data_IF_803981306552
#
_entry.id   IF_803981306552
#
_cell.length_a   1.000
_cell.length_b   1.000
_cell.length_c   1.000
_cell.angle_alpha   90.00
_cell.angle_beta   90.00
_cell.angle_gamma   90.00
#
_symmetry.space_group_name_H-M   'P 1'
#
loop_
_entity.id
_entity.type
_entity.pdbx_description
1 polymer ?
#
# COMPACT_ATOMS: atom_id res chain seq x y z
N UNK A 1 -9.12 8.43 -18.46
CA UNK A 1 -10.30 9.26 -18.36
C UNK A 1 -9.65 10.51 -17.35
N UNK A 2 -9.52 11.79 -17.74
CA UNK A 2 -9.80 12.74 -17.11
C UNK A 2 -10.29 13.12 -15.62
N UNK A 3 -9.74 12.74 -14.59
CA UNK A 3 -10.02 12.74 -12.93
C UNK A 3 -10.72 14.01 -13.33
N UNK A 4 -12.20 14.39 -12.71
CA UNK A 4 -12.46 15.56 -12.41
C UNK A 4 -11.75 16.36 -11.35
N UNK A 5 -11.83 17.65 -11.58
CA UNK A 5 -10.83 18.52 -10.35
C UNK A 5 -11.74 18.87 -8.85
N UNK A 6 -12.89 18.53 -9.25
CA UNK A 6 -14.36 17.99 -8.26
C UNK A 6 -13.32 17.06 -7.39
N UNK A 7 -12.98 15.90 -7.84
CA UNK A 7 -12.80 14.56 -6.91
C UNK A 7 -11.29 14.81 -5.77
N UNK A 8 -10.47 15.64 -6.35
CA UNK A 8 -9.60 16.07 -6.16
C UNK A 8 -9.14 17.03 -4.79
N UNK A 9 -10.60 18.08 -4.86
CA UNK A 9 -10.41 18.94 -4.02
C UNK A 9 -11.49 18.23 -2.79
N UNK A 10 -12.72 17.32 -3.44
CA UNK A 10 -13.05 16.83 -2.02
C UNK A 10 -12.16 16.19 -1.32
N UNK A 11 -10.95 15.33 -1.78
CA UNK A 11 -10.48 14.65 -0.82
C UNK A 11 -9.00 15.48 -0.20
N UNK A 12 -8.49 16.64 -0.53
CA UNK A 12 -8.09 17.69 0.15
C UNK A 12 -9.16 18.19 1.28
N UNK A 13 -10.28 18.48 0.95
CA UNK A 13 -11.23 18.90 2.22
C UNK A 13 -11.77 18.45 3.18
N UNK A 14 -11.41 16.67 3.30
CA UNK A 14 -11.74 15.91 4.09
C UNK A 14 -10.29 16.00 5.06
N UNK A 15 -9.16 15.51 4.41
CA UNK A 15 -7.82 15.22 4.90
C UNK A 15 -7.90 16.89 5.77
N UNK A 16 -7.78 17.88 5.24
CA UNK A 16 -8.09 19.05 5.91
C UNK A 16 -8.77 18.71 7.12
N UNK A 17 -9.84 18.58 6.84
CA UNK A 17 -10.74 18.32 8.42
C UNK A 17 -10.43 17.62 9.18
N UNK A 18 -9.62 16.21 9.03
CA UNK A 18 -8.97 15.41 9.35
C UNK A 18 -8.16 15.58 10.26
N UNK A 19 -7.00 16.46 9.86
CA UNK A 19 -6.34 17.35 10.66
C UNK A 19 -6.49 18.16 11.30
N UNK A 20 -7.31 19.43 11.10
CA UNK A 20 -7.73 19.90 11.90
C UNK A 20 -8.81 19.80 13.04
N UNK A 21 -9.75 18.82 13.10
CA UNK A 21 -10.06 17.85 14.52
C UNK A 21 -9.28 17.34 15.12
N UNK A 22 -7.90 16.64 14.47
CA UNK A 22 -7.10 15.74 15.35
C UNK A 22 -6.54 16.95 16.03
N UNK A 23 -5.77 18.31 15.86
CA UNK A 23 -5.58 19.24 17.02
C UNK A 23 -6.60 19.90 17.79
N UNK A 24 -7.66 19.24 17.65
CA UNK A 24 -8.81 20.20 18.44
C UNK A 24 -9.46 21.09 17.87
N UNK A 25 -9.21 21.93 16.76
CA UNK A 25 -9.19 23.07 16.17
C UNK A 25 -10.86 23.30 16.08
N UNK A 26 -11.54 24.15 16.21
CA UNK A 26 -12.71 25.00 15.24
C UNK A 26 -12.62 25.07 14.12
N UNK A 27 -13.27 25.28 13.03
CA UNK A 27 -13.53 25.88 11.80
C UNK A 27 -12.41 27.35 11.97
N UNK A 28 -12.99 28.26 13.13
CA UNK A 28 -13.13 29.95 12.67
C UNK A 28 -11.56 29.39 13.43
N UNK A 29 -10.88 28.48 14.33
CA UNK A 29 -9.36 28.97 14.67
C UNK A 29 -8.63 28.41 13.81
N UNK A 30 -9.43 27.76 12.89
CA UNK A 30 -8.27 26.71 11.93
C UNK A 30 -8.04 27.97 11.04
N UNK A 31 -9.10 28.68 10.26
CA UNK A 31 -9.03 29.96 9.48
C UNK A 31 -8.09 30.74 9.92
N UNK A 32 -8.18 31.51 11.24
CA UNK A 32 -7.58 32.24 11.51
C UNK A 32 -6.40 32.05 12.13
N UNK A 33 -5.91 30.68 12.05
CA UNK A 33 -4.27 30.35 11.61
C UNK A 33 -3.38 30.55 10.23
N UNK A 34 -5.02 30.11 9.51
CA UNK A 34 -4.15 30.01 8.46
C UNK A 34 -4.35 31.46 7.74
N UNK A 35 -4.63 32.77 8.37
CA UNK A 35 -4.95 34.11 7.83
C UNK A 35 -6.06 34.34 6.65
N UNK A 36 -7.16 33.37 6.84
CA UNK A 36 -8.11 32.95 5.48
C UNK A 36 -9.39 33.12 6.05
N UNK A 37 -10.47 33.36 5.63
CA UNK A 37 -11.62 33.90 5.77
C UNK A 37 -12.36 32.41 6.08
N UNK A 38 -13.05 32.31 7.27
CA UNK A 38 -13.57 30.97 8.02
C UNK A 38 -14.44 30.46 6.84
N UNK A 39 -15.21 30.98 5.67
CA UNK A 39 -16.35 30.58 4.25
C UNK A 39 -14.84 29.98 3.63
N UNK A 40 -13.90 29.91 3.69
CA UNK A 40 -13.10 29.28 2.60
C UNK A 40 -12.46 28.19 3.16
N UNK A 41 -12.36 27.92 4.00
CA UNK A 41 -12.36 26.67 4.84
C UNK A 41 -13.18 25.66 5.06
N UNK A 42 -14.48 26.50 5.39
CA UNK A 42 -15.51 25.78 5.65
C UNK A 42 -16.13 25.00 4.05
N UNK A 43 -15.87 26.14 2.69
CA UNK A 43 -16.50 25.43 1.60
C UNK A 43 -15.24 24.58 1.24
N UNK A 44 -13.87 24.59 1.44
CA UNK A 44 -12.52 23.80 1.19
C UNK A 44 -13.39 21.97 1.73
N UNK A 45 -13.25 22.25 2.73
CA UNK A 45 -14.07 20.95 3.98
C UNK A 45 -14.84 19.95 3.46
N UNK A 46 -16.20 21.14 3.28
CA UNK A 46 -17.35 20.20 2.99
C UNK A 46 -17.31 19.91 1.66
N UNK A 47 -16.69 20.55 0.68
CA UNK A 47 -16.44 19.69 -0.63
C UNK A 47 -17.21 20.75 -1.49
N UNK A 48 -17.89 21.96 -0.97
CA UNK A 48 -18.58 22.96 -1.92
C UNK A 48 -17.75 23.89 -2.43
N UNK A 49 -16.17 23.85 -2.09
CA UNK A 49 -15.20 24.91 -3.31
C UNK A 49 -15.33 23.95 -4.89
N UNK A 50 -15.77 25.14 -5.67
CA UNK A 50 -15.80 24.55 -7.26
C UNK A 50 -14.87 24.41 -7.96
N UNK A 51 -13.96 25.38 -7.21
CA UNK A 51 -12.51 26.19 -7.95
C UNK A 51 -11.18 25.46 -7.51
N UNK A 52 -9.78 24.88 -7.57
CA UNK A 52 -9.19 25.11 -7.05
C UNK A 52 -8.28 26.29 -6.85
N UNK A 53 -8.17 25.97 -4.92
CA UNK A 53 -7.55 27.46 -4.37
C UNK A 53 -6.12 28.26 -4.94
N UNK A 54 -5.82 29.12 -5.05
CA UNK A 54 -4.58 29.57 -5.68
C UNK A 54 -3.39 29.60 -4.72
N UNK A 55 -2.21 29.14 -5.80
CA UNK A 55 -0.92 28.48 -5.01
C UNK A 55 -0.96 29.80 -3.61
N UNK A 56 -1.10 30.90 -3.30
CA UNK A 56 -0.47 31.70 -2.24
C UNK A 56 -1.77 30.69 -1.15
N UNK A 57 -2.88 30.45 -1.13
CA UNK A 57 -3.92 30.33 -0.46
C UNK A 57 -3.64 28.69 0.12
N UNK A 58 -2.91 28.00 -0.85
CA UNK A 58 -2.64 26.34 -0.61
C UNK A 58 -1.25 26.76 0.01
N UNK A 59 -0.43 27.54 0.42
CA UNK A 59 0.96 27.73 1.04
C UNK A 59 0.28 28.32 3.09
N UNK A 60 -0.68 29.14 2.73
CA UNK A 60 -0.99 29.49 4.13
C UNK A 60 -1.98 28.60 4.57
N UNK A 61 -2.34 27.41 3.89
CA UNK A 61 -3.58 26.21 4.52
C UNK A 61 -1.88 25.54 5.10
N UNK A 62 -1.09 25.05 3.91
CA UNK A 62 0.23 24.21 4.47
C UNK A 62 0.87 24.62 5.26
N UNK A 63 1.11 25.84 5.88
CA UNK A 63 1.83 26.33 7.10
C UNK A 63 1.36 26.56 8.34
N UNK A 64 -0.24 26.39 8.12
CA UNK A 64 -1.53 26.65 9.31
C UNK A 64 -1.57 25.36 10.11
N UNK A 65 -1.46 24.58 8.98
CA UNK A 65 -1.70 22.68 9.23
C UNK A 65 -0.10 22.07 9.67
N UNK A 66 0.94 22.44 9.33
CA UNK A 66 2.06 22.41 9.19
C UNK A 66 2.49 20.75 8.30
N UNK A 67 1.62 20.77 7.31
CA UNK A 67 1.87 19.92 6.36
C UNK A 67 2.82 20.34 5.30
N UNK A 68 4.00 20.06 4.67
CA UNK A 68 4.33 19.91 3.88
C UNK A 68 3.58 20.35 2.41
N UNK A 69 4.05 21.66 2.12
CA UNK A 69 3.25 22.14 0.62
C UNK A 69 2.73 20.91 -0.50
N UNK A 70 4.13 20.14 -0.89
CA UNK A 70 4.26 19.30 -2.16
C UNK A 70 3.06 18.23 -1.69
N UNK A 71 2.57 17.97 -0.39
CA UNK A 71 1.14 16.69 -0.26
C UNK A 71 0.09 17.33 -0.43
N UNK A 72 -0.39 18.46 -0.12
CA UNK A 72 -1.71 19.21 -0.75
C UNK A 72 -1.43 19.65 -2.01
N UNK A 73 -0.15 20.42 -2.94
CA UNK A 73 0.02 19.97 -3.97
C UNK A 73 -0.62 18.86 -4.85
N UNK A 74 0.01 17.90 -4.23
CA UNK A 74 -0.47 16.60 -4.97
C UNK A 74 -1.77 15.89 -4.81
N UNK A 75 -2.41 15.94 -3.04
CA UNK A 75 -4.01 16.13 -3.49
C UNK A 75 -4.57 16.57 -4.72
N UNK A 76 -4.16 17.93 -4.66
CA UNK A 76 -4.80 19.05 -6.01
C UNK A 76 -4.45 18.40 -6.86
N UNK A 77 -3.20 17.71 -7.24
CA UNK A 77 -3.07 17.77 -8.69
C UNK A 77 -2.88 16.36 -9.41
N UNK A 78 -2.93 14.90 -8.28
CA UNK A 78 -2.99 14.08 -8.86
C UNK A 78 -4.69 13.38 -8.88
N UNK A 79 -4.81 12.33 -10.02
CA UNK A 79 -6.04 12.13 -9.94
C UNK A 79 -6.43 10.61 -9.07
N UNK A 80 -5.03 10.25 -8.29
CA UNK A 80 -5.20 8.88 -7.73
C UNK A 80 -4.97 9.13 -6.08
N UNK A 81 -5.51 10.23 -5.66
CA UNK A 81 -5.18 10.61 -4.01
C UNK A 81 -6.25 10.41 -3.68
N UNK A 82 -6.96 9.57 -3.81
CA UNK A 82 -7.96 8.18 -2.95
C UNK A 82 -7.31 7.56 -2.10
N UNK A 83 -6.24 7.09 -1.54
CA UNK A 83 -5.42 6.50 -0.94
C UNK A 83 -5.21 6.68 0.44
N UNK A 84 -5.66 8.17 0.74
CA UNK A 84 -5.06 8.04 1.97
C UNK A 84 -6.34 8.91 3.36
N UNK A 85 -5.80 7.69 4.15
CA UNK A 85 -6.64 7.78 5.73
C UNK A 85 -7.92 7.06 5.18
N UNK A 86 -8.30 5.92 5.54
CA UNK A 86 -9.80 5.74 5.66
C UNK A 86 -10.95 5.89 6.70
N UNK A 87 -10.45 6.13 8.22
CA UNK A 87 -10.97 6.21 9.15
C UNK A 87 -12.60 7.17 9.05
N UNK A 88 -12.72 8.05 8.17
CA UNK A 88 -13.77 8.79 7.67
C UNK A 88 -14.09 9.21 6.26
N UNK A 89 -13.04 8.16 4.87
CA UNK A 89 -13.98 8.57 3.73
C UNK A 89 -14.89 7.57 3.86
N UNK A 90 -15.87 7.32 2.87
CA UNK A 90 -16.87 6.29 2.73
C UNK A 90 -16.09 4.87 2.32
N UNK A 91 -16.18 3.98 2.72
CA UNK A 91 -16.05 2.29 2.26
C UNK A 91 -15.79 2.66 0.85
N UNK A 92 -14.77 2.36 0.58
CA UNK A 92 -14.05 1.65 -0.58
C UNK A 92 -15.14 0.68 -1.21
N UNK A 93 -16.13 0.89 -2.00
CA UNK A 93 -17.34 0.19 -3.04
C UNK A 93 -17.64 -1.15 -2.37
N UNK A 94 -16.18 -1.70 -2.91
CA UNK A 94 -16.11 -3.19 -2.89
C UNK A 94 -15.79 -3.46 -1.17
N UNK A 95 -15.70 -2.84 0.01
CA UNK A 95 -15.93 -3.40 1.17
C UNK A 95 -17.30 -3.66 1.24
N UNK A 96 -18.57 -2.85 1.38
CA UNK A 96 -19.69 -3.19 1.03
C UNK A 96 -20.20 -3.89 0.21
N UNK A 97 -19.45 -4.81 -0.97
CA UNK A 97 -19.82 -5.89 -1.84
C UNK A 97 -18.83 -7.11 -1.04
N UNK A 98 -17.94 -6.93 -0.14
CA UNK A 98 -17.23 -7.78 0.36
C UNK A 98 -18.52 -8.53 1.63
N UNK A 99 -18.89 -7.85 2.19
CA UNK A 99 -19.59 -7.42 3.15
C UNK A 99 -21.41 -8.20 2.91
N UNK A 100 -21.39 -7.90 1.55
CA UNK A 100 -22.74 -8.51 0.70
C UNK A 100 -22.76 -9.92 0.14
N UNK A 101 -21.38 -9.99 0.00
CA UNK A 101 -21.05 -11.13 -0.64
C UNK A 101 -21.09 -12.52 0.12
N UNK A 102 -20.34 -12.21 1.22
CA UNK A 102 -20.52 -13.01 2.37
C UNK A 102 -21.83 -13.12 3.30
N UNK A 103 -22.51 -12.50 3.53
CA UNK A 103 -24.09 -12.13 3.65
C UNK A 103 -24.65 -13.21 3.15
N UNK A 104 -24.83 -12.90 1.80
CA UNK A 104 -25.40 -13.89 0.58
C UNK A 104 -25.10 -15.38 1.11
N UNK A 105 -23.42 -15.79 1.01
CA UNK A 105 -23.37 -17.37 1.10
C UNK A 105 -23.24 -17.47 2.71
N UNK A 106 -24.09 -16.44 3.76
CA UNK A 106 -24.10 -17.44 5.12
C UNK A 106 -25.82 -17.62 4.86
N UNK A 107 -26.31 -17.15 3.85
CA UNK A 107 -27.68 -17.04 4.13
C UNK A 107 -28.33 -16.07 5.14
N UNK A 108 -27.88 -14.66 5.09
CA UNK A 108 -28.70 -13.80 6.57
C UNK A 108 -29.34 -13.24 4.96
N UNK A 109 -30.54 -12.27 5.43
CA UNK A 109 -31.33 -11.35 4.84
C UNK A 109 -30.44 -9.96 5.46
N UNK A 110 -30.49 -9.05 4.91
CA UNK A 110 -30.67 -7.59 5.77
C UNK A 110 -30.86 -7.26 7.09
N UNK A 111 -32.39 -7.67 7.00
CA UNK A 111 -33.32 -8.05 8.31
C UNK A 111 -32.67 -8.82 9.34
N UNK A 112 -31.87 -9.87 9.08
CA UNK A 112 -31.70 -10.86 9.91
C UNK A 112 -29.89 -10.37 10.55
N UNK A 113 -29.14 -9.65 9.61
CA UNK A 113 -27.98 -9.42 10.15
C UNK A 113 -28.53 -8.36 10.95
N UNK A 114 -29.48 -7.41 10.57
CA UNK A 114 -29.83 -6.35 11.66
C UNK A 114 -30.32 -6.62 12.75
N UNK A 115 -30.76 -7.85 13.17
CA UNK A 115 -31.30 -8.25 14.22
C UNK A 115 -29.90 -8.56 15.20
N UNK A 116 -28.75 -9.57 14.76
CA UNK A 116 -27.72 -9.88 15.18
C UNK A 116 -27.25 -8.14 15.70
N UNK A 117 -27.15 -7.20 15.27
CA UNK A 117 -26.32 -6.02 14.91
C UNK A 117 -27.01 -4.65 15.06
N UNK A 118 -27.27 -3.73 16.44
CA UNK A 118 -28.27 -3.48 17.03
C UNK A 118 -27.98 -2.14 16.15
N UNK A 119 -27.05 -1.77 15.86
CA UNK A 119 -26.45 -0.34 15.63
C UNK A 119 -27.05 -0.35 13.75
N UNK A 120 -27.42 -1.48 13.16
CA UNK A 120 -27.52 -1.97 11.27
C UNK A 120 -28.64 -2.00 11.07
N UNK A 121 -29.17 -1.01 10.67
CA UNK A 121 -30.21 -1.17 9.74
C UNK A 121 -30.44 -1.55 8.69
N UNK A 122 -31.66 -1.58 7.89
CA UNK A 122 -31.43 -2.12 6.71
C UNK A 122 -31.00 -0.88 5.63
N UNK A 123 -31.44 0.62 5.81
CA UNK A 123 -31.17 1.03 4.81
C UNK A 123 -29.34 1.50 5.37
N UNK A 124 -29.04 1.59 6.47
CA UNK A 124 -27.46 1.46 6.45
C UNK A 124 -26.78 0.59 6.09
N UNK A 125 -27.27 -0.63 6.36
CA UNK A 125 -26.77 -2.08 5.51
C UNK A 125 -26.41 -1.18 4.17
N UNK A 126 -27.19 -1.14 3.51
CA UNK A 126 -27.59 -0.91 2.05
C UNK A 126 -26.55 0.32 1.83
N UNK A 127 -26.47 1.10 2.68
CA UNK A 127 -25.32 2.13 2.40
C UNK A 127 -23.73 1.40 2.48
N UNK A 128 -23.45 0.63 3.72
CA UNK A 128 -22.47 0.38 4.07
C UNK A 128 -22.26 -0.57 2.31
N UNK A 129 -22.94 -1.48 2.05
CA UNK A 129 -22.86 -2.72 1.23
C UNK A 129 -22.65 -1.89 -0.17
N UNK A 130 -23.02 -0.51 -0.13
CA UNK A 130 -22.44 0.23 -1.55
C UNK A 130 -21.64 1.17 -1.29
N UNK A 131 -20.71 0.93 -0.38
CA UNK A 131 -19.33 1.27 0.47
C UNK A 131 -19.82 2.94 0.76
N UNK A 132 -21.02 3.89 0.65
CA UNK A 132 -20.99 4.73 0.97
C UNK A 132 -21.46 5.82 2.12
N UNK A 133 -20.63 4.42 3.19
CA UNK A 133 -21.13 4.48 4.22
C UNK A 133 -19.74 3.99 4.81
N UNK A 134 -18.45 5.09 5.45
CA UNK A 134 -17.54 4.10 6.81
C UNK A 134 -18.31 3.33 7.64
N UNK A 135 -17.17 2.49 8.51
CA UNK A 135 -17.33 1.62 9.50
C UNK A 135 -16.37 1.83 10.15
N UNK A 136 -16.43 1.96 12.04
CA UNK A 136 -15.09 1.61 12.76
C UNK A 136 -14.31 0.62 12.71
N UNK A 137 -14.00 0.31 13.49
CA UNK A 137 -13.14 -1.01 13.67
C UNK A 137 -14.04 -1.19 14.79
N UNK A 138 -14.39 -1.25 15.58
CA UNK A 138 -15.88 -1.91 15.97
C UNK A 138 -16.55 -2.49 15.44
N UNK A 139 -17.53 -1.77 14.88
CA UNK A 139 -18.21 -2.55 13.57
C UNK A 139 -18.05 -3.02 12.71
N UNK A 140 -16.51 -3.23 12.42
CA UNK A 140 -16.06 -4.34 11.88
C UNK A 140 -15.89 -5.64 12.39
N UNK A 141 -15.49 -5.18 13.94
CA UNK A 141 -15.23 -6.53 14.40
C UNK A 141 -17.13 -6.96 15.01
N UNK A 142 -17.30 -6.26 15.39
CA UNK A 142 -19.21 -7.14 15.21
C UNK A 142 -19.51 -7.51 13.87
N UNK A 143 -19.53 -7.19 12.63
CA UNK A 143 -19.81 -7.70 11.40
C UNK A 143 -19.27 -8.96 11.32
N UNK A 144 -17.69 -9.15 11.94
CA UNK A 144 -17.10 -10.39 12.22
C UNK A 144 -17.68 -11.56 12.95
N UNK A 145 -18.18 -11.23 14.05
CA UNK A 145 -18.68 -11.74 14.99
C UNK A 145 -20.19 -12.20 14.55
N UNK A 146 -20.65 -11.35 13.89
CA UNK A 146 -22.86 -11.48 13.27
C UNK A 146 -22.41 -12.38 12.38
N UNK A 147 -21.11 -11.96 11.08
CA UNK A 147 -21.38 -13.19 9.88
C UNK A 147 -20.44 -14.53 10.08
N UNK A 148 -20.39 -14.29 11.64
CA UNK A 148 -19.77 -16.09 11.24
C UNK A 148 -18.45 -16.31 10.89
N UNK A 149 -17.60 -15.47 10.40
CA UNK A 149 -16.14 -15.37 9.88
C UNK A 149 -15.41 -16.52 9.60
N UNK A 150 -15.20 -17.35 9.51
CA UNK A 150 -13.77 -18.04 9.50
C UNK A 150 -12.50 -17.12 9.61
N UNK A 151 -11.43 -17.65 10.17
CA UNK A 151 -10.25 -17.05 10.52
C UNK A 151 -9.61 -16.12 9.31
N UNK A 152 -9.67 -17.12 7.86
CA UNK A 152 -9.51 -16.55 6.84
C UNK A 152 -10.00 -15.35 5.91
N UNK A 153 -11.46 -15.64 6.13
CA UNK A 153 -12.57 -14.70 5.73
C UNK A 153 -12.37 -13.38 6.42
N UNK A 154 -12.05 -13.32 8.13
CA UNK A 154 -11.77 -12.36 9.05
C UNK A 154 -10.64 -11.41 8.37
N UNK A 155 -9.27 -12.53 7.72
CA UNK A 155 -8.53 -12.02 7.09
C UNK A 155 -8.37 -11.47 6.50
N UNK A 156 -9.23 -11.48 5.33
CA UNK A 156 -9.39 -11.19 3.61
C UNK A 156 -10.65 -9.90 3.74
N UNK A 157 -11.59 -9.76 5.21
CA UNK A 157 -12.16 -8.47 5.37
C UNK A 157 -11.45 -7.39 5.97
N UNK A 158 -10.11 -7.47 7.12
CA UNK A 158 -9.44 -6.82 7.04
C UNK A 158 -8.08 -6.59 6.25
N UNK A 159 -7.69 -6.84 5.25
CA UNK A 159 -7.16 -6.91 4.56
C UNK A 159 -7.40 -6.32 2.85
N UNK A 160 -8.50 -6.52 3.31
CA UNK A 160 -8.75 -5.58 1.49
C UNK A 160 -9.98 -4.55 2.19
N UNK A 161 -10.48 -4.56 3.18
CA UNK A 161 -11.26 -3.42 4.10
C UNK A 161 -10.84 -1.76 4.52
N UNK A 162 -9.82 -1.91 3.69
CA UNK A 162 -9.01 -0.63 3.63
C UNK A 162 -8.14 -0.22 5.15
N UNK A 163 -8.25 -1.46 5.91
CA UNK A 163 -7.56 -1.28 7.14
C UNK A 163 -5.63 -1.79 6.66
N UNK A 164 -5.73 -1.44 5.12
CA UNK A 164 -4.20 -1.61 4.81
C UNK A 164 -3.06 -0.71 5.50
N UNK A 165 -3.77 0.02 6.32
CA UNK A 165 -2.83 0.81 7.46
C UNK A 165 -2.83 -0.14 8.76
N UNK A 166 -3.68 -0.96 8.91
CA UNK A 166 -3.20 -1.76 10.08
C UNK A 166 -3.75 -3.56 9.57
N UNK A 167 -2.93 -3.88 8.36
CA UNK A 167 -2.95 -4.99 7.88
C UNK A 167 -2.15 -6.11 8.89
N UNK A 168 -0.89 -5.37 9.86
CA UNK A 168 -0.50 -6.36 10.79
C UNK A 168 -0.97 -5.89 11.88
N UNK A 169 -1.70 -7.24 12.24
CA UNK A 169 -1.91 -6.73 13.56
C UNK A 169 -0.20 -6.73 14.10
N UNK A 170 -0.96 -6.13 14.96
CA UNK A 170 0.43 -5.22 15.80
C UNK A 170 1.71 -6.68 16.00
N UNK A 171 1.34 -7.60 16.36
CA UNK A 171 1.80 -8.95 16.39
C UNK A 171 2.73 -9.58 15.09
N UNK A 172 2.28 -9.68 13.83
CA UNK A 172 2.29 -9.73 12.05
C UNK A 172 3.57 -8.73 11.71
N UNK A 173 3.44 -7.77 12.35
CA UNK A 173 4.33 -6.56 11.98
C UNK A 173 5.53 -7.23 13.11
N UNK A 174 5.30 -7.15 14.09
CA UNK A 174 6.75 -7.31 15.42
C UNK A 174 7.54 -8.57 14.88
N UNK A 175 6.38 -9.34 14.59
CA UNK A 175 6.68 -10.89 13.90
C UNK A 175 7.89 -10.74 12.54
N UNK A 176 7.48 -10.11 11.44
CA UNK A 176 8.13 -9.56 10.60
C UNK A 176 9.30 -9.02 11.09
N UNK A 177 9.02 -7.86 11.53
CA UNK A 177 10.74 -7.14 12.17
C UNK A 177 11.61 -7.92 12.72
N UNK A 178 11.12 -8.90 13.87
CA UNK A 178 12.20 -9.72 14.36
C UNK A 178 12.67 -10.92 13.57
N UNK A 179 11.48 -11.59 12.14
CA UNK A 179 12.25 -12.54 11.30
C UNK A 179 13.80 -11.56 10.76
N UNK A 180 12.89 -10.48 10.36
CA UNK A 180 14.07 -9.52 9.36
C UNK A 180 15.12 -9.16 10.31
N UNK A 181 15.29 -8.88 11.22
CA UNK A 181 16.46 -8.70 12.46
C UNK A 181 17.02 -9.59 12.43
N UNK A 182 16.70 -11.21 12.78
CA UNK A 182 17.30 -11.99 12.96
C UNK A 182 18.21 -12.24 11.39
N UNK A 183 17.82 -11.53 10.65
CA UNK A 183 18.69 -11.70 9.17
C UNK A 183 19.35 -10.49 8.98
N UNK A 184 20.52 -10.66 10.35
CA UNK A 184 21.01 -9.03 10.51
C UNK A 184 22.61 -8.70 9.18
N UNK A 185 22.57 -9.31 8.46
CA UNK A 185 23.76 -9.66 7.62
C UNK A 185 23.13 -9.55 5.98
N UNK A 186 22.17 -9.44 5.56
CA UNK A 186 21.98 -9.06 4.16
C UNK A 186 20.47 -8.69 3.86
N UNK A 187 20.35 -8.14 2.73
CA UNK A 187 19.14 -7.87 2.18
C UNK A 187 17.74 -8.82 2.08
N UNK A 188 16.42 -8.03 3.29
CA UNK A 188 15.21 -9.00 3.32
C UNK A 188 14.22 -7.99 3.52
N UNK A 189 13.47 -8.68 2.86
CA UNK A 189 11.63 -7.77 3.29
C UNK A 189 10.63 -8.19 3.25
N UNK A 190 9.63 -7.80 3.91
CA UNK A 190 8.26 -8.65 3.64
C UNK A 190 7.02 -8.21 2.64
N UNK A 191 6.52 -9.17 1.98
CA UNK A 191 6.01 -8.62 0.89
C UNK A 191 3.88 -9.24 1.80
N UNK A 192 3.18 -8.68 1.38
CA UNK A 192 1.93 -8.57 1.61
C UNK A 192 1.31 -9.05 0.59
N UNK A 193 0.31 -10.51 0.48
CA UNK A 193 -0.47 -10.22 -0.75
C UNK A 193 -2.19 -10.39 -0.91
N UNK A 194 -3.20 -9.57 -1.98
CA UNK A 194 -2.06 -9.93 -3.41
C UNK A 194 -1.82 -8.78 -3.74
N UNK A 195 -1.73 -7.68 -3.31
CA UNK A 195 -0.66 -6.38 -3.64
C UNK A 195 0.70 -6.00 -3.80
N UNK A 196 1.31 -7.42 -3.36
CA UNK A 196 2.76 -7.59 -2.98
C UNK A 196 3.34 -5.92 -2.54
N UNK A 197 2.96 -5.94 -1.65
CA UNK A 197 3.04 -4.35 -0.69
C UNK A 197 4.01 -4.77 0.02
N UNK A 198 5.25 -3.81 -0.14
CA UNK A 198 6.11 -4.08 0.62
C UNK A 198 5.92 -3.62 2.42
N UNK A 199 5.86 -4.14 3.14
CA UNK A 199 5.25 -4.32 4.44
C UNK A 199 6.51 -3.33 5.20
N UNK A 200 7.67 -4.27 5.94
CA UNK A 200 8.92 -3.84 6.07
C UNK A 200 9.97 -4.33 5.41
N UNK A 201 11.13 -3.39 5.49
CA UNK A 201 12.25 -3.85 4.37
C UNK A 201 13.67 -3.57 5.47
N UNK A 202 14.49 -4.36 5.72
CA UNK A 202 15.57 -4.05 6.43
C UNK A 202 16.57 -3.25 5.94
N UNK A 203 17.17 -2.42 6.51
CA UNK A 203 17.95 -1.19 6.02
C UNK A 203 18.96 -1.51 4.90
N UNK A 204 19.50 -2.82 4.40
CA UNK A 204 20.24 -3.72 2.95
C UNK A 204 19.72 -3.59 2.19
N UNK A 205 18.24 -4.07 2.16
CA UNK A 205 17.09 -4.02 1.48
C UNK A 205 17.09 -3.02 0.77
N UNK A 206 16.57 -1.94 2.11
CA UNK A 206 16.29 -0.39 1.91
C UNK A 206 17.69 0.21 0.79
N UNK A 207 18.59 0.15 1.24
CA UNK A 207 19.84 0.24 0.49
C UNK A 207 20.05 -0.29 -0.96
N UNK A 208 19.93 -1.37 -1.42
CA UNK A 208 19.90 -2.06 -2.06
C UNK A 208 19.03 -2.27 -3.43
N UNK A 209 17.47 -2.17 -3.07
CA UNK A 209 16.55 -2.19 -3.54
C UNK A 209 16.01 -0.84 -4.08
N UNK A 210 15.84 0.22 -2.88
CA UNK A 210 14.87 1.31 -2.53
C UNK A 210 15.79 2.31 -2.85
N UNK A 211 15.46 3.50 -3.18
CA UNK A 211 15.53 4.94 -3.52
C UNK A 211 16.04 5.63 -1.86
N UNK A 212 17.16 6.26 -2.00
CA UNK A 212 18.16 7.27 -0.72
C UNK A 212 16.76 8.02 -0.46
N UNK A 213 16.32 8.85 -1.28
CA UNK A 213 15.28 9.91 -1.32
C UNK A 213 13.65 9.24 -0.48
N UNK A 214 13.98 7.69 -0.53
CA UNK A 214 12.37 7.68 0.16
C UNK A 214 12.75 7.30 1.60
N UNK A 215 14.46 7.57 1.49
CA UNK A 215 14.44 7.14 2.77
C UNK A 215 15.00 8.28 3.81
N UNK A 216 13.52 8.96 4.25
CA UNK A 216 13.54 10.06 5.14
C UNK A 216 13.56 9.55 6.71
N UNK A 217 14.48 9.17 6.55
CA UNK A 217 15.37 8.19 7.71
C UNK A 217 15.34 9.52 8.88
N UNK A 218 14.55 10.22 9.45
CA UNK A 218 14.54 10.90 10.94
C UNK A 218 14.33 10.14 11.89
N UNK A 219 14.06 8.97 11.81
CA UNK A 219 14.31 7.52 12.76
C UNK A 219 15.50 6.72 12.83
N UNK A 220 15.49 6.12 13.94
CA UNK A 220 16.84 5.64 14.16
C UNK A 220 16.31 3.86 14.09
N UNK A 221 15.17 3.94 13.36
CA UNK A 221 14.79 2.60 12.82
C UNK A 221 15.30 1.83 11.82
N UNK A 222 16.05 0.48 12.18
CA UNK A 222 16.66 -0.39 11.10
C UNK A 222 15.98 -0.74 9.72
N UNK A 223 14.52 -0.38 10.21
CA UNK A 223 13.66 -0.56 9.04
C UNK A 223 12.99 0.22 8.25
N UNK A 224 12.63 0.59 7.11
CA UNK A 224 11.93 0.89 6.52
C UNK A 224 10.34 0.52 5.88
N UNK A 225 9.64 1.96 6.64
CA UNK A 225 8.03 1.88 6.01
C UNK A 225 7.94 2.40 4.97
N UNK A 226 6.91 2.43 3.88
CA UNK A 226 6.47 2.97 3.13
C UNK A 226 4.99 3.75 3.50
N UNK A 227 4.47 4.97 3.21
CA UNK A 227 3.29 5.55 3.54
C UNK A 227 3.50 6.74 2.04
N UNK A 228 2.85 5.98 1.12
CA UNK A 228 1.93 5.26 1.32
C UNK A 228 2.42 3.52 0.72
N UNK A 229 2.12 2.27 1.33
CA UNK A 229 2.26 1.41 1.03
C UNK A 229 2.64 0.74 -0.37
N UNK A 230 3.96 0.86 -0.67
CA UNK A 230 4.67 0.53 -2.51
C UNK A 230 4.18 -0.98 -2.94
N UNK A 231 3.43 -1.16 -3.97
CA UNK A 231 3.74 -2.54 -4.68
C UNK A 231 5.20 -2.56 -4.85
N UNK A 232 5.39 -4.17 -4.63
CA UNK A 232 7.05 -4.11 -5.00
C UNK A 232 7.39 -4.58 -6.79
N UNK A 233 6.05 -4.45 -7.10
CA UNK A 233 5.78 -4.73 -8.69
C UNK A 233 6.17 -3.29 -9.49
N UNK A 234 5.77 -2.27 -8.33
CA UNK A 234 5.88 -0.62 -8.67
C UNK A 234 7.38 -0.47 -8.48
N UNK A 235 8.28 -1.24 -7.25
CA UNK A 235 9.54 -0.66 -7.44
C UNK A 235 10.18 -1.19 -8.39
N UNK A 236 10.13 -2.22 -9.06
CA UNK A 236 11.21 -3.21 -10.08
C UNK A 236 10.91 -2.39 -11.57
N UNK A 237 9.85 -1.89 -11.81
CA UNK A 237 9.92 -1.01 -12.83
C UNK A 237 9.81 0.78 -12.61
N UNK A 238 10.17 1.02 -11.42
CA UNK A 238 10.16 2.57 -11.35
C UNK A 238 11.62 3.32 -11.79
N UNK A 239 11.88 4.24 -12.14
CA UNK A 239 12.69 4.43 -12.90
C UNK A 239 13.62 5.16 -11.92
N UNK A 240 12.81 5.10 -10.47
CA UNK A 240 13.35 6.22 -9.55
C UNK A 240 13.52 5.10 -8.36
N UNK A 241 13.58 3.50 -8.53
CA UNK A 241 14.45 2.52 -7.77
C UNK A 241 15.70 2.86 -8.21
N UNK A 242 16.19 1.98 -6.90
CA UNK A 242 17.87 1.76 -7.43
C UNK A 242 17.88 0.40 -8.26
N UNK A 243 17.09 -0.58 -7.56
CA UNK A 243 17.30 -1.89 -8.42
C UNK A 243 16.91 -2.09 -10.20
N UNK A 244 15.65 -0.88 -10.53
CA UNK A 244 15.40 -1.30 -12.06
C UNK A 244 17.23 -1.06 -13.13
N UNK A 245 17.68 0.05 -12.21
CA UNK A 245 19.01 0.53 -13.08
C UNK A 245 19.73 -0.65 -12.97
N UNK A 246 20.24 -1.28 -11.48
CA UNK A 246 21.03 -2.28 -10.96
C UNK A 246 20.68 -3.51 -11.84
N UNK A 247 19.52 -3.88 -12.47
CA UNK A 247 19.14 -4.54 -13.25
C UNK A 247 19.34 -4.75 -14.64
N UNK A 248 19.23 -3.60 -14.78
CA UNK A 248 19.42 -2.99 -16.11
C UNK A 248 21.11 -3.16 -16.35
N UNK A 249 21.71 -2.68 -15.69
CA UNK A 249 23.39 -2.42 -15.93
C UNK A 249 23.90 -3.68 -16.15
N UNK A 250 22.92 -4.97 -15.30
CA UNK A 250 23.27 -6.43 -15.40
C UNK A 250 22.70 -7.07 -16.97
N UNK A 251 22.28 -6.54 -17.32
CA UNK A 251 21.37 -7.09 -18.77
C UNK A 251 20.04 -7.84 -18.56
N UNK A 252 20.07 -8.19 -17.27
CA UNK A 252 18.77 -8.83 -16.90
C UNK A 252 17.30 -8.79 -16.46
N UNK A 253 16.99 -7.29 -16.65
CA UNK A 253 15.94 -6.51 -16.03
C UNK A 253 14.92 -7.33 -17.02
N UNK A 254 14.50 -7.34 -18.24
CA UNK A 254 13.32 -7.99 -18.83
C UNK A 254 13.17 -9.39 -17.73
N UNK A 255 13.93 -10.17 -18.18
CA UNK A 255 13.86 -11.69 -17.37
C UNK A 255 13.28 -11.60 -16.02
N UNK A 256 13.80 -11.06 -14.98
CA UNK A 256 13.52 -10.23 -13.52
C UNK A 256 11.71 -10.20 -14.12
N UNK A 257 11.51 -9.02 -14.30
CA UNK A 257 10.50 -8.38 -14.37
C UNK A 257 9.46 -9.51 -14.62
N UNK A 258 9.57 -10.27 -16.01
CA UNK A 258 8.85 -11.07 -16.17
C UNK A 258 8.29 -12.60 -15.03
N UNK A 259 9.74 -12.70 -14.55
CA UNK A 259 9.55 -13.94 -13.52
C UNK A 259 8.81 -12.86 -12.63
N UNK A 260 8.87 -11.92 -11.70
CA UNK A 260 8.27 -11.36 -10.39
C UNK A 260 6.55 -11.33 -10.87
N UNK A 261 6.32 -10.41 -12.33
CA UNK A 261 4.55 -10.84 -12.74
C UNK A 261 4.14 -12.23 -12.91
N UNK A 262 5.28 -13.33 -13.21
CA UNK A 262 4.09 -14.38 -13.51
C UNK A 262 3.97 -15.05 -12.05
N UNK A 263 5.01 -15.05 -11.53
CA UNK A 263 4.93 -15.01 -9.76
C UNK A 263 4.07 -14.59 -9.17
N UNK A 264 3.80 -13.21 -9.24
CA UNK A 264 2.65 -11.91 -8.58
C UNK A 264 1.52 -12.79 -9.22
N UNK A 265 0.98 -13.30 -10.54
CA UNK A 265 -0.08 -13.47 -10.85
C UNK A 265 -0.15 -15.38 -10.05
N UNK A 266 0.84 -15.96 -10.44
CA UNK A 266 0.34 -17.17 -9.81
C UNK A 266 -0.52 -17.16 -8.29
N UNK A 267 0.43 -16.46 -7.50
CA UNK A 267 0.31 -16.13 -5.75
C UNK A 267 -0.91 -15.45 -5.78
N UNK A 268 -1.24 -14.41 -6.35
CA UNK A 268 -2.40 -13.58 -6.22
C UNK A 268 -3.85 -14.44 -7.02
N UNK A 269 -3.90 -15.17 -7.47
CA UNK A 269 -4.94 -16.20 -8.63
C UNK A 269 -6.15 -15.92 -8.06
N UNK A 270 -6.05 -16.89 -6.75
CA UNK A 270 -6.94 -16.34 -6.20
C UNK A 270 -7.87 -15.74 -5.63
N UNK A 271 -7.53 -14.32 -5.50
CA UNK A 271 -8.00 -13.45 -5.34
C UNK A 271 -8.00 -12.55 -7.24
N UNK A 272 -8.12 -13.07 -7.74
CA UNK A 272 -8.42 -13.05 -9.59
C UNK A 272 -10.06 -11.87 -9.74
N UNK A 273 -10.84 -12.64 -8.88
CA UNK A 273 -12.54 -12.47 -8.92
C UNK A 273 -12.30 -11.23 -8.06
N UNK A 274 -11.42 -10.89 -7.74
CA UNK A 274 -11.55 -9.77 -6.32
C UNK A 274 -11.64 -8.37 -6.81
N UNK A 275 -12.81 -7.04 -6.71
CA UNK A 275 -12.52 -5.93 -7.25
C UNK A 275 -11.64 -5.10 -7.21
N UNK A 276 -11.37 -5.21 -5.97
CA UNK A 276 -9.85 -4.31 -5.72
C UNK A 276 -8.63 -4.83 -6.42
N UNK A 277 -8.15 -6.29 -6.21
CA UNK A 277 -7.16 -6.84 -7.27
C UNK A 277 -7.55 -6.38 -8.36
N UNK A 278 -8.71 -6.52 -9.55
CA UNK A 278 -8.96 -6.31 -10.56
C UNK A 278 -8.53 -4.67 -10.67
N UNK A 279 -9.27 -3.71 -9.71
CA UNK A 279 -8.68 -2.36 -9.77
C UNK A 279 -7.23 -1.79 -10.25
N UNK A 280 -6.87 -2.80 -8.83
CA UNK A 280 -5.35 -2.60 -8.85
C UNK A 280 -4.28 -2.79 -9.86
N UNK A 281 -4.80 -4.29 -10.38
CA UNK A 281 -3.96 -4.26 -12.21
C UNK A 281 -4.57 -3.98 -12.89
N UNK A 282 -5.84 -3.78 -13.12
CA UNK A 282 -6.19 -2.66 -14.17
C UNK A 282 -4.97 -1.16 -14.22
N UNK A 283 -5.19 -0.70 -12.82
CA UNK A 283 -4.13 0.30 -12.17
C UNK A 283 -2.59 0.28 -13.29
N UNK A 284 -2.14 -0.67 -12.63
CA UNK A 284 -0.77 -1.18 -12.74
C UNK A 284 -0.67 -1.67 -14.46
N UNK A 285 -1.00 -2.18 -14.98
CA UNK A 285 -1.28 -2.35 -16.81
C UNK A 285 -1.46 -0.93 -17.27
N UNK A 286 -2.37 0.04 -17.08
CA UNK A 286 -2.16 1.50 -17.53
C UNK A 286 -0.94 2.15 -17.23
N UNK A 287 -0.47 2.09 -16.23
CA UNK A 287 0.44 3.12 -15.58
C UNK A 287 1.75 2.49 -15.88
N UNK A 288 2.18 0.97 -16.00
CA UNK A 288 3.63 0.70 -16.68
C UNK A 288 3.81 0.03 -17.73
N UNK A 289 3.97 0.16 -19.21
CA UNK A 289 3.69 -0.44 -20.14
C UNK A 289 4.35 -1.87 -20.01
N UNK A 290 5.62 -1.76 -19.27
CA UNK A 290 6.68 -3.08 -19.17
C UNK A 290 5.39 -4.24 -18.87
N UNK A 291 4.83 -3.69 -16.98
CA UNK A 291 4.45 -4.82 -16.51
C UNK A 291 2.94 -5.22 -17.58
N UNK A 292 2.63 -4.51 -18.56
CA UNK A 292 1.55 -4.92 -19.46
C UNK A 292 1.89 -6.07 -20.48
N UNK A 293 3.00 -5.62 -20.93
CA UNK A 293 3.74 -6.17 -21.64
C UNK A 293 3.93 -8.03 -20.86
N UNK A 294 4.63 -7.87 -20.09
CA UNK A 294 4.97 -9.09 -18.90
C UNK A 294 4.17 -9.39 -18.77
N UNK A 295 2.65 -8.68 -18.62
CA UNK A 295 1.65 -9.72 -17.95
C UNK A 295 0.74 -10.25 -18.92
N UNK A 296 0.84 -9.94 -20.01
CA UNK A 296 0.36 -10.70 -21.63
C UNK A 296 1.26 -12.04 -21.92
N UNK A 297 2.41 -11.75 -21.50
CA UNK A 297 3.58 -13.19 -22.28
C UNK A 297 4.00 -14.29 -20.80
N UNK A 298 3.06 -13.76 -19.37
CA UNK A 298 3.72 -14.56 -18.38
C UNK A 298 2.43 -15.54 -18.26
N UNK A 299 2.98 -16.91 -18.54
CA UNK A 299 2.19 -18.37 -17.86
C UNK A 299 2.63 -18.68 -17.16
N UNK A 300 1.88 -19.70 -16.47
CA UNK A 300 1.75 -19.86 -15.06
C UNK A 300 3.02 -21.08 -14.81
N UNK A 301 3.61 -21.66 -16.64
CA UNK A 301 4.68 -22.66 -16.87
C UNK A 301 6.10 -21.83 -16.31
N UNK A 302 5.95 -20.66 -16.54
CA UNK A 302 7.34 -19.33 -16.20
C UNK A 302 7.52 -19.80 -14.46
N UNK A 303 6.35 -19.87 -13.99
CA UNK A 303 6.16 -20.20 -11.86
C UNK A 303 6.67 -21.50 -12.13
N UNK A 304 7.80 -21.87 -12.92
CA UNK A 304 8.43 -22.88 -12.10
C UNK A 304 8.72 -23.60 -10.45
N UNK A 305 8.79 -24.90 -10.16
CA UNK A 305 8.59 -25.23 -9.10
C UNK A 305 10.01 -24.10 -8.19
N UNK A 306 10.50 -23.73 -8.78
CA UNK A 306 11.20 -22.43 -7.92
C UNK A 306 10.96 -21.48 -7.70
N UNK A 307 9.56 -21.00 -8.03
CA UNK A 307 9.18 -19.55 -7.31
C UNK A 307 9.51 -19.01 -6.03
N UNK A 308 10.02 -19.99 -5.13
CA UNK A 308 10.43 -19.71 -3.83
C UNK A 308 12.04 -19.73 -3.75
N UNK A 309 12.58 -20.03 -4.81
CA UNK A 309 14.52 -19.94 -4.60
C UNK A 309 14.38 -19.37 -6.05
N UNK A 310 15.04 -18.36 -6.63
CA UNK A 310 15.85 -18.38 -7.92
C UNK A 310 17.15 -17.44 -7.82
N UNK A 311 18.50 -18.18 -8.52
CA UNK A 311 19.21 -17.56 -8.45
C UNK A 311 19.08 -16.01 -9.43
N UNK A 312 19.99 -14.82 -8.59
CA UNK A 312 19.77 -13.41 -9.41
C UNK A 312 20.83 -12.93 -9.76
N UNK A 313 21.07 -12.04 -10.60
CA UNK A 313 22.67 -11.46 -11.16
C UNK A 313 22.17 -9.81 -10.96
N UNK A 314 23.08 -8.78 -10.14
CA UNK A 314 22.59 -7.39 -10.32
C UNK A 314 24.16 -7.23 -10.62
N UNK A 315 24.43 -5.57 -11.37
CA UNK A 315 25.51 -4.78 -11.21
C UNK A 315 25.07 -3.67 -10.64
N UNK A 316 25.84 -3.19 -9.60
CA UNK A 316 25.57 -2.22 -8.73
C UNK A 316 26.82 -1.40 -8.62
N UNK A 317 26.52 -0.16 -8.45
CA UNK A 317 27.45 1.18 -8.25
C UNK A 317 28.18 1.27 -7.05
N UNK A 318 28.51 1.34 -6.26
CA UNK A 318 29.03 1.45 -4.87
C UNK A 318 30.38 2.52 -5.11
N UNK A 319 30.54 4.14 -4.60
CA UNK A 319 31.45 5.23 -4.38
C UNK A 319 32.42 4.59 -5.89
N UNK A 320 31.35 5.12 -7.21
CA UNK A 320 32.25 4.98 -8.02
C UNK A 320 32.76 3.76 -9.18
N UNK A 321 32.49 2.36 -8.10
CA UNK A 321 33.41 1.01 -9.12
C UNK A 321 31.71 0.32 -8.80
N UNK A 322 31.96 -0.36 -9.96
CA UNK A 322 31.10 -1.37 -9.98
C UNK A 322 31.28 -2.72 -9.80
N UNK A 323 30.47 -3.37 -9.30
CA UNK A 323 30.10 -4.83 -8.34
C UNK A 323 29.42 -5.97 -9.28
N UNK A 324 29.51 -6.91 -9.69
CA UNK A 324 28.86 -8.24 -10.25
C UNK A 324 28.17 -9.02 -9.11
N UNK A 325 26.91 -9.03 -8.35
CA UNK A 325 26.88 -9.12 -7.31
C UNK A 325 25.99 -11.16 -7.94
N UNK A 326 26.21 -11.73 -7.55
CA UNK A 326 25.39 -13.07 -7.45
C UNK A 326 25.07 -13.99 -6.25
N UNK A 327 23.44 -14.27 -5.99
CA UNK A 327 23.10 -14.54 -4.97
C UNK A 327 21.56 -15.10 -5.59
N UNK A 328 20.95 -15.70 -4.49
CA UNK A 328 20.01 -16.14 -4.48
C UNK A 328 18.72 -15.66 -3.64
N UNK A 329 17.78 -15.68 -4.00
CA UNK A 329 16.70 -14.89 -3.67
C UNK A 329 15.40 -16.26 -3.03
N UNK A 330 14.90 -15.70 -1.86
CA UNK A 330 14.48 -17.09 -1.40
C UNK A 330 13.04 -16.19 -1.02
N UNK A 331 11.96 -17.17 -1.23
CA UNK A 331 10.82 -16.36 -0.69
C UNK A 331 9.86 -17.35 0.26
N UNK A 332 9.38 -17.26 1.27
CA UNK A 332 9.07 -17.92 2.29
C UNK A 332 7.93 -17.51 3.04
N UNK A 333 6.42 -18.32 2.97
CA UNK A 333 5.67 -17.52 3.50
C UNK A 333 5.88 -17.96 4.91
N UNK A 334 5.10 -16.48 5.74
CA UNK A 334 4.82 -16.75 7.05
C UNK A 334 4.23 -17.53 7.46
N UNK A 335 4.78 -18.94 8.56
CA UNK A 335 3.86 -19.74 8.90
C UNK A 335 2.50 -19.52 9.82
N UNK A 336 2.66 -18.39 10.34
CA UNK A 336 1.66 -17.96 12.00
C UNK A 336 0.96 -16.68 10.06
N UNK A 337 0.90 -16.68 9.55
CA UNK A 337 0.20 -15.62 8.41
C UNK A 337 0.75 -16.33 6.81
N UNK A 338 0.20 -16.87 6.21
CA UNK A 338 0.42 -17.44 4.85
C UNK A 338 0.15 -16.29 3.52
N UNK A 339 -0.30 -15.15 3.95
CA UNK A 339 -0.16 -13.95 2.95
C UNK A 339 0.90 -12.68 3.46
N UNK A 340 1.71 -13.28 4.07
CA UNK A 340 3.01 -12.56 4.27
C UNK A 340 3.80 -13.24 3.48
N UNK A 341 4.79 -12.47 2.97
CA UNK A 341 6.38 -13.46 1.78
C UNK A 341 7.58 -12.70 3.02
N UNK A 342 7.96 -13.59 3.46
CA UNK A 342 9.58 -13.14 3.44
C UNK A 342 10.55 -13.83 2.63
N UNK A 343 11.22 -12.52 2.19
CA UNK A 343 12.53 -12.45 0.98
C UNK A 343 13.46 -11.92 1.62
N UNK A 344 14.86 -12.85 1.41
CA UNK A 344 15.93 -12.90 1.77
C UNK A 344 16.63 -13.25 0.60
N UNK A 345 17.75 -12.57 0.85
CA UNK A 345 18.51 -12.75 -0.22
C UNK A 345 20.38 -13.18 0.09
N UNK A 346 20.43 -14.39 -0.50
CA UNK A 346 21.61 -15.37 0.25
C UNK A 346 22.77 -15.12 -0.79
N UNK A 347 23.91 -15.06 -0.89
CA UNK A 347 25.44 -14.14 -1.36
C UNK A 347 25.46 -15.83 -1.98
N UNK A 348 25.96 -15.74 -3.09
CA UNK A 348 26.99 -16.87 -4.07
C UNK A 348 28.18 -16.88 -4.04
N UNK A 349 28.43 -16.01 -3.88
CA UNK A 349 30.00 -15.58 -3.68
C UNK A 349 30.71 -14.71 -2.78
N UNK A 350 32.24 -15.04 -3.20
CA UNK A 350 33.03 -13.82 -2.18
C UNK A 350 32.28 -12.43 -2.23
N UNK A 351 32.35 -11.77 -3.45
CA UNK A 351 32.39 -10.37 -3.95
C UNK A 351 30.80 -10.18 -3.44
N UNK A 352 29.80 -11.15 -3.49
CA UNK A 352 28.77 -10.39 -3.23
C UNK A 352 28.38 -10.34 -1.89
N UNK A 353 29.40 -11.77 -1.04
CA UNK A 353 29.07 -11.29 0.73
C UNK A 353 29.43 -10.20 0.88
N UNK A 354 30.82 -9.69 0.87
CA UNK A 354 31.63 -8.80 0.98
C UNK A 354 30.56 -7.32 0.54
N UNK A 355 29.96 -7.21 -0.48
CA UNK A 355 29.53 -6.08 -1.08
C UNK A 355 27.77 -6.04 0.15
N UNK A 356 27.33 -7.23 0.55
CA UNK A 356 25.75 -7.07 1.02
C UNK A 356 26.36 -7.33 2.50
N UNK A 357 27.18 -7.97 2.97
CA UNK A 357 27.38 -8.09 4.28
C UNK A 357 28.17 -7.16 5.20
N UNK A 358 29.03 -6.77 4.61
CA UNK A 358 30.33 -5.96 5.06
C UNK A 358 30.89 -4.46 4.82
N UNK A 359 30.63 -4.64 3.46
CA UNK A 359 30.87 -3.17 3.07
C UNK A 359 30.11 -1.65 3.46
N UNK A 360 29.20 -1.86 4.54
CA UNK A 360 28.99 -0.79 5.42
C UNK A 360 28.60 -1.00 7.08
N UNK A 361 29.54 -1.86 7.68
CA UNK A 361 29.84 -1.71 9.06
C UNK A 361 30.87 -0.52 9.13
#
# INVERSE_FOLDING_TARGET
>A
MEVSPRVNLLALGKYLAEIRRSKGWSLREAAEKAGLAHTTISRLESGKQLTMPELPTVQLIAAAYEIPFEIIFHLMTSPDCLLFNTSSLPLPPWLGQLIYSWRQKKGFSAEALGEKLPWLNKALLKEIEEGARPLSDEQIEDLQKALELAPEEKGELLYLGGALNNILSPGAYQLCTQVLENWRKGPAYALAIPFWQVLVANRWAGWLFFSQKENNTTSNSPFLTFNPPLSFLEVLVSPMAQISKYLQAAGCWNKVVFQEIATFKYLSRRFAHHFIYQQFIHRLLQTYPIIKEAWQQSTLEMVTPTYQESEMFLRVNIQDEWYNLHFYCSRNFLTTDPRIIIVRYLPLDEVTRKVMFEARE
#
